data_IF_476864431237
#
_entry.id   IF_476864431237
#
_cell.length_a   1.000
_cell.length_b   1.000
_cell.length_c   1.000
_cell.angle_alpha   90.00
_cell.angle_beta   90.00
_cell.angle_gamma   90.00
#
_symmetry.space_group_name_H-M   'P 1'
#
loop_
_entity.id
_entity.type
_entity.pdbx_description
1 polymer ?
#
# COMPACT_ATOMS: atom_id res chain seq x y z
N UNK A 1 -23.86 23.82 -5.04
CA UNK A 1 -22.95 24.49 -5.82
C UNK A 1 -22.27 23.67 -7.34
N UNK A 2 -22.17 23.96 -8.43
CA UNK A 2 -22.03 22.86 -9.50
C UNK A 2 -20.45 22.66 -9.24
N UNK A 3 -20.32 21.41 -9.13
CA UNK A 3 -18.72 20.88 -9.51
C UNK A 3 -17.72 21.48 -10.44
N UNK A 4 -17.06 20.68 -10.41
CA UNK A 4 -15.33 20.93 -11.20
C UNK A 4 -15.46 19.78 -12.67
N UNK A 5 -15.44 20.41 -13.64
CA UNK A 5 -14.87 19.48 -14.86
C UNK A 5 -13.83 18.27 -14.41
N UNK A 6 -13.72 17.35 -15.41
CA UNK A 6 -12.39 16.81 -15.37
C UNK A 6 -11.40 17.05 -16.11
N UNK A 7 -11.36 18.38 -17.03
CA UNK A 7 -10.12 18.92 -17.55
C UNK A 7 -9.91 20.01 -16.51
N UNK A 8 -11.19 20.36 -15.70
CA UNK A 8 -10.22 21.54 -14.81
C UNK A 8 -9.45 20.68 -14.15
N UNK A 9 -9.74 19.35 -13.22
CA UNK A 9 -9.00 18.77 -12.29
C UNK A 9 -7.72 18.55 -13.17
N UNK A 10 -7.36 18.01 -14.21
CA UNK A 10 -6.48 17.89 -15.06
C UNK A 10 -5.77 18.81 -15.05
N UNK A 11 -6.01 20.08 -15.76
CA UNK A 11 -5.05 21.30 -15.58
C UNK A 11 -4.34 21.33 -14.22
N UNK A 12 -5.28 21.76 -13.30
CA UNK A 12 -4.77 21.69 -11.62
C UNK A 12 -4.06 21.22 -11.45
N UNK A 13 -3.73 19.56 -11.96
CA UNK A 13 -2.60 18.85 -11.42
C UNK A 13 -1.60 18.95 -12.26
N UNK A 14 -1.28 19.53 -13.15
CA UNK A 14 -0.17 20.26 -14.03
C UNK A 14 0.98 20.81 -13.35
N UNK A 15 0.01 21.80 -12.02
CA UNK A 15 0.64 22.71 -10.99
C UNK A 15 1.88 21.69 -9.79
N UNK A 16 3.08 21.74 -10.32
CA UNK A 16 3.98 21.62 -9.27
C UNK A 16 3.72 22.67 -8.03
N UNK A 17 4.17 22.03 -6.91
CA UNK A 17 3.65 23.11 -5.54
C UNK A 17 5.11 24.08 -5.87
N UNK A 18 6.64 24.10 -6.09
CA UNK A 18 7.94 25.14 -6.48
C UNK A 18 6.92 25.98 -7.11
N UNK A 19 6.75 25.74 -8.91
CA UNK A 19 5.79 26.94 -9.60
C UNK A 19 4.68 27.53 -9.39
N UNK A 20 4.08 26.79 -8.44
CA UNK A 20 2.55 27.71 -7.50
C UNK A 20 3.19 28.24 -6.81
N UNK A 21 4.33 28.41 -5.75
CA UNK A 21 4.40 29.11 -4.87
C UNK A 21 5.57 30.45 -5.41
N UNK A 22 6.33 30.08 -6.65
CA UNK A 22 6.78 31.06 -6.81
C UNK A 22 5.86 32.30 -7.72
N UNK A 23 4.88 31.44 -8.50
CA UNK A 23 3.87 32.44 -8.95
C UNK A 23 3.28 33.27 -8.21
N UNK A 24 2.81 32.81 -7.02
CA UNK A 24 1.30 33.39 -6.10
C UNK A 24 1.70 33.47 -4.77
N UNK A 25 3.07 33.14 -4.26
CA UNK A 25 3.31 33.59 -2.66
C UNK A 25 4.83 33.24 -2.93
N UNK A 26 5.81 33.59 -3.61
CA UNK A 26 6.77 33.68 -3.41
C UNK A 26 7.74 34.39 -2.02
N UNK A 27 6.87 34.79 -1.39
CA UNK A 27 7.26 35.00 0.22
C UNK A 27 7.12 34.07 0.93
N UNK A 28 6.49 32.68 0.49
CA UNK A 28 6.48 31.94 1.38
C UNK A 28 7.58 30.73 1.12
N UNK A 29 8.37 31.00 0.03
CA UNK A 29 9.57 30.18 -0.30
C UNK A 29 10.87 30.77 0.65
N UNK A 30 11.30 29.79 1.09
CA UNK A 30 12.81 29.89 1.76
C UNK A 30 13.93 28.51 1.95
N UNK A 31 14.97 28.51 1.86
CA UNK A 31 16.07 27.90 1.94
C UNK A 31 16.64 27.98 3.13
N UNK A 32 17.22 26.78 3.50
CA UNK A 32 18.52 26.53 4.51
C UNK A 32 19.67 27.32 4.18
N UNK A 33 20.17 27.39 3.33
CA UNK A 33 21.62 27.83 2.68
C UNK A 33 21.11 28.07 1.20
N UNK A 34 21.69 29.27 1.46
CA UNK A 34 21.63 29.84 -0.83
C UNK A 34 22.04 28.40 -1.32
N UNK A 35 22.79 27.83 -1.48
CA UNK A 35 23.85 26.88 -2.27
C UNK A 35 22.47 25.42 -1.99
N UNK A 36 21.41 25.62 -1.16
CA UNK A 36 20.74 24.35 -1.54
C UNK A 36 19.72 24.44 -2.46
N UNK A 37 19.28 23.03 -3.15
CA UNK A 37 18.71 22.55 -4.12
C UNK A 37 17.65 22.24 -3.73
N UNK A 38 16.94 22.34 -2.72
CA UNK A 38 15.49 22.22 -1.83
C UNK A 38 14.82 23.41 -0.98
N UNK A 39 13.85 23.77 -1.53
CA UNK A 39 13.14 24.60 -1.14
C UNK A 39 12.53 24.22 0.51
N UNK A 40 12.12 25.19 1.22
CA UNK A 40 11.44 25.07 2.39
C UNK A 40 9.93 25.90 2.26
N UNK A 41 8.73 25.86 3.58
CA UNK A 41 7.92 27.04 3.30
C UNK A 41 8.42 27.72 4.33
N UNK A 42 8.09 29.08 4.81
CA UNK A 42 8.64 29.68 5.84
C UNK A 42 7.48 29.20 7.17
N UNK A 43 6.31 29.22 6.52
CA UNK A 43 5.01 28.80 7.43
C UNK A 43 5.63 27.52 7.95
N UNK A 44 6.12 26.34 7.45
CA UNK A 44 6.04 25.12 7.88
C UNK A 44 7.37 24.71 7.39
N UNK A 45 8.25 24.67 7.92
CA UNK A 45 10.40 25.04 7.54
C UNK A 45 10.01 23.46 7.58
N UNK A 46 10.01 22.52 8.17
CA UNK A 46 9.60 20.66 7.67
C UNK A 46 9.55 20.40 6.56
N UNK A 47 8.08 21.55 5.74
CA UNK A 47 7.74 21.21 4.35
C UNK A 47 8.93 21.56 3.77
N UNK A 48 9.65 19.87 3.03
CA UNK A 48 10.67 20.21 2.02
C UNK A 48 9.88 20.41 0.73
N UNK A 49 10.64 20.72 -0.18
CA UNK A 49 10.33 21.24 -2.08
C UNK A 49 11.36 20.53 -2.45
N UNK A 50 11.54 19.46 -3.32
CA UNK A 50 12.84 18.60 -3.99
C UNK A 50 12.09 18.15 -5.09
N UNK A 51 12.86 17.88 -6.59
CA UNK A 51 12.81 17.66 -7.57
C UNK A 51 11.09 17.27 -8.20
N UNK A 52 10.47 18.41 -8.01
CA UNK A 52 8.78 18.07 -8.43
C UNK A 52 8.06 17.74 -7.56
N UNK A 53 8.41 17.03 -6.16
CA UNK A 53 7.52 16.78 -5.08
C UNK A 53 7.67 17.46 -3.74
N UNK A 54 6.57 17.56 -2.63
CA UNK A 54 7.04 18.27 -1.46
C UNK A 54 6.95 17.18 -0.57
N UNK A 55 7.31 17.15 0.54
CA UNK A 55 7.11 16.13 1.72
C UNK A 55 7.38 17.02 2.78
N UNK A 56 6.03 16.44 3.71
CA UNK A 56 5.94 17.31 5.31
C UNK A 56 6.87 16.61 6.34
N UNK A 57 8.17 16.78 6.40
CA UNK A 57 8.79 15.28 7.31
C UNK A 57 7.90 15.21 8.89
N UNK A 58 7.65 16.22 9.57
CA UNK A 58 7.05 16.45 10.90
C UNK A 58 5.55 15.51 10.62
N UNK A 59 4.86 15.79 9.91
CA UNK A 59 3.55 15.17 9.67
C UNK A 59 3.58 13.77 8.92
N UNK A 60 4.76 13.56 8.60
CA UNK A 60 5.06 12.16 7.26
C UNK A 60 3.83 11.70 6.26
N UNK A 61 3.88 13.04 5.81
CA UNK A 61 2.89 13.13 4.77
C UNK A 61 3.43 14.07 3.50
N UNK A 62 3.36 13.52 2.21
CA UNK A 62 3.78 14.74 1.08
C UNK A 62 2.32 14.83 -0.34
N UNK A 63 3.39 14.93 -1.17
CA UNK A 63 3.01 14.85 -2.90
C UNK A 63 3.10 16.14 -4.04
N UNK A 64 2.66 15.59 -4.90
CA UNK A 64 2.87 15.93 -6.08
C UNK A 64 2.78 17.47 -6.97
N UNK A 65 1.62 17.56 -6.62
CA UNK A 65 1.51 18.76 -7.08
C UNK A 65 0.85 19.94 -6.17
N UNK A 66 0.52 21.08 -6.34
CA UNK A 66 -0.04 21.89 -5.90
C UNK A 66 -1.40 21.84 -5.31
N UNK A 67 -2.47 21.19 -5.91
CA UNK A 67 -3.58 21.07 -5.55
C UNK A 67 -3.37 19.89 -4.47
N UNK A 68 -2.13 19.29 -4.45
CA UNK A 68 -2.39 18.07 -2.91
C UNK A 68 -2.25 18.93 -1.89
N UNK A 69 -1.48 20.06 -2.15
CA UNK A 69 -0.97 21.35 -1.19
C UNK A 69 -1.66 21.96 -0.30
N UNK A 70 -2.77 22.60 -1.76
CA UNK A 70 -3.87 23.04 -1.05
C UNK A 70 -5.12 22.28 -0.09
N UNK A 71 -5.29 21.06 -0.31
CA UNK A 71 -6.02 20.44 -0.12
C UNK A 71 -5.45 19.87 1.45
N UNK A 72 -4.37 19.41 1.05
CA UNK A 72 -3.90 18.35 2.52
C UNK A 72 -3.08 19.75 3.94
N UNK A 73 -2.44 20.67 3.28
CA UNK A 73 -1.76 21.81 4.03
C UNK A 73 -2.59 22.70 4.07
N UNK A 74 -3.02 23.13 3.28
CA UNK A 74 -4.02 24.56 3.01
C UNK A 74 -5.28 24.21 3.89
N UNK A 75 -5.80 23.20 3.66
CA UNK A 75 -7.18 22.56 4.75
C UNK A 75 -8.16 22.80 3.09
N UNK A 76 -8.20 23.04 1.94
CA UNK A 76 -8.87 23.35 1.22
C UNK A 76 -9.98 22.79 0.42
N UNK A 77 -11.38 23.00 0.38
CA UNK A 77 -12.13 21.69 -0.13
C UNK A 77 -11.69 21.70 -1.66
N UNK A 78 -11.60 20.72 -2.08
CA UNK A 78 -11.43 20.02 -3.36
C UNK A 78 -11.75 20.81 -4.51
N UNK A 79 -13.05 20.79 -4.48
CA UNK A 79 -13.98 21.81 -5.30
C UNK A 79 -13.13 22.87 -5.83
N UNK A 80 -12.82 24.13 -4.68
CA UNK A 80 -12.49 25.47 -4.56
C UNK A 80 -10.90 25.27 -5.12
N UNK A 81 -10.22 24.14 -4.34
CA UNK A 81 -8.62 23.99 -4.83
C UNK A 81 -8.53 23.81 -6.32
N UNK A 82 -8.86 23.44 -7.01
CA UNK A 82 -9.18 23.13 -7.88
C UNK A 82 -9.49 24.20 -9.35
N UNK A 83 -10.88 25.70 -8.37
CA UNK A 83 -10.89 27.07 -9.12
C UNK A 83 -9.53 27.67 -9.33
N UNK A 84 -9.39 27.80 -7.67
CA UNK A 84 -8.14 28.53 -7.32
C UNK A 84 -7.09 28.26 -8.72
N UNK A 85 -6.69 26.52 -8.83
CA UNK A 85 -5.33 26.74 -9.66
C UNK A 85 -5.87 27.01 -10.70
N UNK A 86 -7.10 27.01 -12.09
CA UNK A 86 -7.54 27.07 -12.89
C UNK A 86 -7.69 28.87 -12.82
N UNK A 87 -8.47 29.44 -12.09
CA UNK A 87 -8.55 30.65 -12.12
C UNK A 87 -7.14 31.41 -12.14
N UNK A 88 -5.92 30.94 -11.91
CA UNK A 88 -4.67 31.91 -11.89
C UNK A 88 -4.29 32.47 -10.44
N UNK A 89 -5.05 32.21 -9.50
CA UNK A 89 -5.14 33.51 -8.30
C UNK A 89 -4.03 32.45 -7.15
N UNK A 90 -3.53 33.70 -6.64
CA UNK A 90 -3.35 32.72 -5.21
C UNK A 90 -4.10 32.43 -3.79
N UNK A 91 -4.40 30.94 -3.50
CA UNK A 91 -4.89 31.00 -2.43
C UNK A 91 -5.10 31.87 -1.34
N UNK A 92 -6.34 31.87 -0.64
CA UNK A 92 -6.36 33.17 0.28
C UNK A 92 -4.93 32.85 1.42
N UNK A 93 -4.51 34.13 1.56
CA UNK A 93 -3.44 34.08 2.48
C UNK A 93 -4.38 33.61 3.98
N UNK A 94 -4.32 32.37 4.86
CA UNK A 94 -5.22 32.08 5.66
C UNK A 94 -4.42 33.22 6.70
N UNK A 95 -4.56 34.23 7.44
CA UNK A 95 -4.25 35.15 8.28
C UNK A 95 -3.93 34.66 9.58
N UNK A 96 -5.07 33.54 9.69
CA UNK A 96 -4.39 32.57 10.71
C UNK A 96 -4.28 31.19 10.71
N UNK A 97 -3.64 29.92 11.08
CA UNK A 97 -3.56 28.91 10.48
C UNK A 97 -4.81 28.43 11.39
N UNK A 98 -5.48 27.99 10.03
CA UNK A 98 -6.42 27.18 10.16
C UNK A 98 -5.99 25.73 11.28
N UNK A 99 -6.37 25.82 12.58
CA UNK A 99 -5.94 25.13 13.90
C UNK A 99 -6.98 24.50 12.54
N UNK A 100 -7.31 23.56 12.16
CA UNK A 100 -8.25 22.42 12.30
C UNK A 100 -8.18 21.60 13.67
N UNK A 101 -8.64 21.52 14.71
CA UNK A 101 -8.45 20.68 16.19
C UNK A 101 -7.83 19.52 15.33
N UNK A 102 -6.75 19.03 15.95
CA UNK A 102 -5.85 17.95 15.49
C UNK A 102 -6.75 17.06 15.19
N UNK A 103 -6.84 16.38 14.01
CA UNK A 103 -8.08 15.31 13.67
C UNK A 103 -8.13 14.91 14.52
N UNK A 104 -8.41 14.11 15.70
CA UNK A 104 -8.55 13.55 16.67
C UNK A 104 -8.32 11.84 16.19
N UNK A 105 -7.20 11.02 16.07
CA UNK A 105 -7.16 10.13 15.35
C UNK A 105 -7.79 9.36 15.10
N UNK A 106 -8.19 9.38 14.15
CA UNK A 106 -9.81 8.39 13.59
C UNK A 106 -9.31 7.18 14.27
N UNK A 107 -10.09 6.95 15.08
CA UNK A 107 -10.18 5.63 15.48
C UNK A 107 -10.32 3.96 14.48
N UNK A 108 -9.66 3.73 14.86
CA UNK A 108 -9.83 2.60 13.67
C UNK A 108 -10.92 2.15 13.84
N UNK A 109 -11.60 1.45 12.73
CA UNK A 109 -12.92 0.74 12.61
C UNK A 109 -12.90 0.15 11.21
N UNK A 110 -12.90 -1.50 11.06
CA UNK A 110 -13.25 -2.17 9.96
C UNK A 110 -14.45 -1.10 9.54
N UNK A 111 -14.42 -1.48 7.50
CA UNK A 111 -15.68 -1.35 7.11
C UNK A 111 -16.46 -2.16 7.25
N UNK A 112 -17.85 -2.05 7.28
CA UNK A 112 -18.84 -3.08 7.49
C UNK A 112 -18.91 -3.94 6.20
N UNK A 113 -18.93 -5.32 6.41
CA UNK A 113 -18.69 -6.25 5.68
C UNK A 113 -20.09 -6.33 5.12
N UNK A 114 -20.43 -6.87 3.49
CA UNK A 114 -21.02 -7.30 2.69
C UNK A 114 -21.63 -8.79 3.69
N UNK A 115 -22.85 -8.92 3.43
CA UNK A 115 -23.24 -10.86 3.33
C UNK A 115 -22.73 -11.60 2.86
N UNK A 116 -22.27 -11.49 1.63
CA UNK A 116 -21.25 -12.29 0.96
C UNK A 116 -20.08 -11.40 0.36
N UNK A 117 -19.04 -12.03 -0.20
CA UNK A 117 -18.02 -11.64 -0.68
C UNK A 117 -17.96 -11.54 -2.33
N UNK A 118 -19.21 -12.20 -3.22
CA UNK A 118 -18.75 -12.62 -4.27
C UNK A 118 -18.16 -11.50 -5.57
N UNK A 119 -18.34 -10.33 -5.13
CA UNK A 119 -17.59 -9.31 -5.92
C UNK A 119 -16.13 -8.88 -5.67
N UNK A 120 -15.59 -9.27 -4.86
CA UNK A 120 -14.12 -9.43 -3.72
C UNK A 120 -13.61 -10.90 -4.13
N UNK A 121 -14.53 -11.77 -4.28
CA UNK A 121 -13.83 -13.50 -4.96
C UNK A 121 -13.62 -13.27 -6.12
N UNK A 122 -14.94 -12.81 -7.06
CA UNK A 122 -14.50 -12.94 -8.28
C UNK A 122 -13.28 -12.20 -8.51
N UNK A 123 -13.08 -11.09 -8.09
CA UNK A 123 -12.08 -9.84 -8.43
C UNK A 123 -10.52 -10.64 -8.22
N UNK A 124 -10.78 -11.41 -7.09
CA UNK A 124 -9.24 -12.29 -6.91
C UNK A 124 -8.96 -13.41 -7.40
N UNK A 125 -9.88 -14.41 -8.48
CA UNK A 125 -9.93 -15.41 -9.20
C UNK A 125 -9.62 -14.78 -10.06
N UNK A 126 -9.92 -13.55 -10.86
CA UNK A 126 -9.74 -12.95 -11.99
C UNK A 126 -7.89 -12.50 -11.91
N UNK A 127 -7.55 -12.47 -10.66
CA UNK A 127 -5.97 -12.44 -10.96
C UNK A 127 -5.12 -13.28 -9.91
N UNK A 128 -5.93 -15.00 -10.36
CA UNK A 128 -5.30 -15.96 -10.69
C UNK A 128 -5.32 -16.47 -9.23
N UNK A 129 -5.68 -16.09 -7.93
CA UNK A 129 -6.12 -16.91 -6.78
C UNK A 129 -6.15 -17.53 -6.80
N UNK A 130 -6.06 -18.86 -6.23
CA UNK A 130 -6.68 -20.23 -5.64
C UNK A 130 -7.81 -19.68 -5.18
N UNK A 131 -9.09 -20.70 -5.03
CA UNK A 131 -9.98 -20.46 -4.44
C UNK A 131 -10.05 -21.17 -3.25
N UNK A 132 -8.97 -22.35 -2.70
CA UNK A 132 -8.97 -22.66 -0.90
C UNK A 132 -8.39 -21.62 -0.61
N UNK A 133 -7.20 -20.58 -1.26
CA UNK A 133 -7.01 -20.08 -0.27
C UNK A 133 -7.57 -18.53 0.13
N UNK A 134 -8.37 -18.19 -1.40
CA UNK A 134 -9.77 -17.23 -0.73
C UNK A 134 -10.14 -17.41 0.50
N UNK A 135 -11.05 -18.61 0.02
CA UNK A 135 -11.63 -19.33 1.31
C UNK A 135 -11.12 -19.27 2.56
N UNK A 136 -9.63 -19.54 2.86
CA UNK A 136 -9.06 -20.07 3.90
C UNK A 136 -9.03 -18.28 4.82
N UNK A 137 -8.87 -17.29 3.80
CA UNK A 137 -8.29 -15.92 4.58
C UNK A 137 -10.41 -15.31 4.57
N UNK A 138 -11.18 -15.65 4.29
CA UNK A 138 -12.74 -15.82 4.66
C UNK A 138 -12.55 -15.77 5.95
N UNK A 139 -12.91 -17.01 5.85
CA UNK A 139 -12.61 -18.46 7.43
C UNK A 139 -12.05 -18.00 8.77
N UNK A 140 -10.82 -17.32 8.50
CA UNK A 140 -9.60 -16.60 9.05
C UNK A 140 -9.72 -15.00 9.73
N UNK A 141 -11.15 -14.57 8.80
CA UNK A 141 -11.61 -12.80 8.95
C UNK A 141 -10.54 -11.69 8.80
N UNK A 142 -9.72 -12.63 7.70
CA UNK A 142 -8.55 -11.68 7.47
C UNK A 142 -9.19 -10.80 5.93
N UNK A 143 -9.80 -11.14 5.38
CA UNK A 143 -10.71 -11.10 4.15
C UNK A 143 -11.98 -10.78 3.93
N UNK A 144 -12.47 -10.24 3.50
CA UNK A 144 -14.13 -9.85 3.30
C UNK A 144 -14.27 -8.96 2.59
N UNK A 145 -15.51 -8.51 1.54
CA UNK A 145 -15.77 -7.35 0.85
C UNK A 145 -16.78 -6.47 1.46
N UNK A 146 -16.29 -5.45 1.39
CA UNK A 146 -17.22 -3.96 1.73
C UNK A 146 -18.31 -3.75 1.15
N UNK A 147 -19.66 -3.59 2.59
CA UNK A 147 -20.56 -3.29 2.13
C UNK A 147 -20.83 -2.52 1.28
N UNK A 148 -20.62 -0.97 1.34
CA UNK A 148 -20.43 -0.21 0.75
C UNK A 148 -20.17 0.46 -0.74
N UNK A 149 -18.81 -0.12 -1.22
CA UNK A 149 -18.59 -0.31 -2.72
C UNK A 149 -17.99 -1.83 -2.97
N UNK A 150 -18.21 -2.42 -2.22
CA UNK A 150 -17.46 -3.93 -2.58
C UNK A 150 -16.09 -3.88 -2.93
N UNK A 151 -15.58 -3.51 -2.16
CA UNK A 151 -14.12 -3.35 -2.16
C UNK A 151 -13.58 -4.50 -1.40
N UNK A 152 -12.52 -5.16 -1.96
CA UNK A 152 -12.02 -5.94 -0.82
C UNK A 152 -11.28 -5.67 -0.13
N UNK A 153 -11.36 -6.25 1.27
CA UNK A 153 -10.93 -5.67 2.54
C UNK A 153 -9.57 -6.77 3.06
N UNK A 154 -8.37 -5.95 3.26
CA UNK A 154 -7.24 -7.20 3.89
C UNK A 154 -7.19 -6.78 4.69
N UNK A 155 -7.59 -7.68 5.92
CA UNK A 155 -7.06 -7.22 7.34
C UNK A 155 -6.18 -7.37 8.04
N UNK A 156 -4.91 -6.92 8.76
CA UNK A 156 -4.26 -6.81 9.22
C UNK A 156 -4.79 -7.02 11.56
N UNK A 157 -4.07 -7.68 11.84
CA UNK A 157 -4.27 -8.70 13.47
C UNK A 157 -2.94 -8.08 13.97
N UNK A 158 -3.22 -8.12 15.25
CA UNK A 158 -1.91 -7.81 16.23
C UNK A 158 -1.92 -9.53 16.95
N UNK A 159 -0.98 -9.85 17.76
CA UNK A 159 -0.70 -10.87 18.26
C UNK A 159 -2.34 -11.46 19.13
N UNK A 160 -2.93 -10.32 19.83
CA UNK A 160 -4.03 -11.26 20.52
C UNK A 160 -5.19 -11.17 19.69
N UNK A 161 -5.32 -11.11 18.35
CA UNK A 161 -5.97 -11.15 17.10
C UNK A 161 -7.47 -9.82 17.29
N UNK A 162 -6.94 -8.96 17.84
CA UNK A 162 -7.78 -7.68 17.32
C UNK A 162 -7.21 -7.06 15.78
N UNK A 163 -8.10 -6.59 15.44
CA UNK A 163 -7.58 -6.03 13.77
C UNK A 163 -7.56 -4.88 14.52
N UNK A 164 -5.94 -4.22 13.83
CA UNK A 164 -5.20 -3.14 14.17
C UNK A 164 -4.79 -2.19 12.77
N UNK A 165 -5.49 -2.75 11.39
CA UNK A 165 -5.16 -2.45 9.85
C UNK A 165 -6.11 -2.92 9.22
N UNK A 166 -6.02 -2.26 7.92
CA UNK A 166 -6.60 -2.23 6.95
C UNK A 166 -6.86 -2.04 5.51
N UNK A 167 -6.21 -2.15 4.49
CA UNK A 167 -6.63 -2.06 3.04
C UNK A 167 -7.36 -2.25 2.39
N UNK A 168 -7.78 -1.30 1.39
CA UNK A 168 -8.87 -1.92 0.30
C UNK A 168 -8.64 -1.66 -0.59
N UNK A 169 -8.84 -2.94 -1.79
CA UNK A 169 -9.06 -2.64 -3.19
C UNK A 169 -10.29 -2.73 -3.95
N UNK A 170 -10.48 -1.94 -4.81
CA UNK A 170 -11.70 -1.71 -5.34
C UNK A 170 -11.63 -2.78 -6.36
N UNK A 171 -12.90 -3.55 -6.43
CA UNK A 171 -13.43 -4.71 -7.62
C UNK A 171 -13.57 -4.21 -8.50
N UNK A 172 -13.67 -2.65 -8.87
CA UNK A 172 -14.54 -2.18 -10.29
C UNK A 172 -13.12 -1.05 -10.11
N UNK A 173 -12.12 -0.91 -11.37
CA UNK A 173 -11.63 0.15 -11.46
C UNK A 173 -10.20 0.28 -10.34
N UNK A 174 -8.88 1.12 -10.39
CA UNK A 174 -7.91 1.25 -9.69
C UNK A 174 -7.32 1.31 -8.08
N UNK A 175 -8.89 2.21 -7.43
CA UNK A 175 -8.92 2.23 -6.20
C UNK A 175 -7.93 1.42 -5.33
N UNK A 176 -7.33 2.16 -4.37
CA UNK A 176 -6.52 1.10 -3.74
C UNK A 176 -6.33 2.26 -2.46
N UNK A 177 -6.48 2.11 -0.85
CA UNK A 177 -6.03 2.75 0.29
C UNK A 177 -5.98 2.21 1.61
N UNK A 178 -5.49 2.84 2.78
CA UNK A 178 -5.66 1.92 3.95
C UNK A 178 -7.24 2.45 4.54
N UNK A 179 -7.40 1.80 5.47
CA UNK A 179 -9.04 2.25 6.15
C UNK A 179 -8.26 3.27 7.21
N UNK A 180 -8.88 4.45 7.26
CA UNK A 180 -8.67 5.33 8.39
C UNK A 180 -8.25 4.81 9.85
N UNK A 181 -7.15 5.53 10.18
CA UNK A 181 -6.60 4.84 11.24
C UNK A 181 -6.01 3.55 11.62
N UNK A 182 -5.80 2.75 11.02
CA UNK A 182 -4.83 1.71 10.23
C UNK A 182 -3.33 1.88 10.87
N UNK A 183 -2.91 0.94 11.95
CA UNK A 183 -1.73 0.86 12.42
C UNK A 183 -0.85 0.01 11.32
N UNK A 184 0.23 0.52 10.50
CA UNK A 184 0.92 -0.56 9.45
C UNK A 184 1.89 -0.72 10.16
N UNK A 185 2.13 -1.05 11.64
CA UNK A 185 2.65 -2.34 12.19
C UNK A 185 2.08 -3.68 11.70
N UNK A 186 0.93 -3.60 12.03
CA UNK A 186 0.29 -4.93 11.77
C UNK A 186 -0.49 -4.68 10.58
N UNK A 187 0.22 -5.30 9.25
CA UNK A 187 -0.48 -5.28 8.08
C UNK A 187 -1.11 -6.82 7.43
N UNK A 188 -1.51 -7.40 6.58
CA UNK A 188 -2.38 -8.30 6.25
C UNK A 188 -0.93 -9.39 6.36
N UNK A 189 -1.62 -10.72 6.65
CA UNK A 189 -0.41 -11.72 6.67
C UNK A 189 -1.82 -12.92 6.75
N UNK A 190 -1.14 -13.76 5.66
CA UNK A 190 -2.20 -15.05 5.16
C UNK A 190 -0.75 -16.03 6.15
N UNK A 191 -1.51 -16.66 7.30
CA UNK A 191 -0.75 -17.23 8.03
C UNK A 191 -0.28 -18.99 7.64
N UNK A 192 0.85 -18.94 8.66
CA UNK A 192 1.00 -20.42 8.53
C UNK A 192 0.31 -21.34 9.09
N UNK A 193 0.00 -22.38 8.60
CA UNK A 193 -0.88 -23.18 9.12
C UNK A 193 -0.10 -24.20 10.41
N UNK A 194 0.43 -23.70 11.10
CA UNK A 194 1.35 -24.56 12.68
C UNK A 194 2.39 -23.84 13.09
N UNK A 195 3.55 -24.18 13.60
CA UNK A 195 4.80 -23.18 14.41
C UNK A 195 5.71 -23.50 13.01
N UNK A 196 5.71 -22.09 12.66
CA UNK A 196 6.59 -21.69 11.30
C UNK A 196 7.93 -20.88 11.60
N UNK A 197 9.29 -21.09 11.09
CA UNK A 197 10.32 -20.38 11.26
C UNK A 197 10.92 -19.23 9.89
N UNK A 198 9.42 -19.31 8.95
CA UNK A 198 9.98 -18.32 7.98
C UNK A 198 8.53 -17.51 7.66
N UNK A 199 8.63 -16.43 7.00
CA UNK A 199 8.18 -15.19 6.95
C UNK A 199 8.95 -14.52 5.03
N UNK A 200 7.77 -15.02 4.26
CA UNK A 200 8.05 -13.74 3.45
C UNK A 200 7.15 -13.03 3.10
N UNK A 201 7.87 -11.88 2.42
CA UNK A 201 7.08 -10.46 2.73
C UNK A 201 6.92 -9.51 1.50
N UNK A 202 5.95 -8.99 0.90
CA UNK A 202 5.68 -8.71 0.12
C UNK A 202 5.03 -7.05 0.04
N UNK A 203 5.40 -6.46 -1.19
CA UNK A 203 4.13 -5.25 -0.99
C UNK A 203 3.38 -5.37 -0.84
N UNK A 204 2.32 -5.85 -1.52
CA UNK A 204 0.76 -6.01 -1.35
C UNK A 204 0.49 -7.44 -0.89
N UNK A 205 -0.90 -7.72 -0.18
CA UNK A 205 -1.74 -8.62 0.12
C UNK A 205 -1.60 -9.78 -1.17
N UNK A 206 -2.29 -8.94 -2.81
CA UNK A 206 -2.25 -9.94 -3.75
C UNK A 206 -1.34 -10.30 -3.97
N UNK A 207 0.21 -10.29 -3.78
CA UNK A 207 1.58 -10.78 -4.08
C UNK A 207 1.45 -11.92 -3.05
N UNK A 208 1.22 -11.52 -1.81
CA UNK A 208 1.34 -12.65 -0.68
C UNK A 208 0.72 -13.73 -1.51
N UNK A 209 -0.86 -13.60 -1.92
CA UNK A 209 -1.72 -14.43 -2.07
C UNK A 209 -1.59 -14.96 -3.45
N UNK A 210 -0.84 -14.24 -4.38
CA UNK A 210 0.11 -15.11 -5.27
C UNK A 210 1.19 -16.27 -5.71
N UNK A 211 2.27 -15.59 -4.67
CA UNK A 211 3.33 -16.72 -4.08
C UNK A 211 2.68 -17.89 -3.87
N UNK A 212 1.52 -17.67 -2.56
CA UNK A 212 1.09 -18.80 -1.87
C UNK A 212 0.56 -19.72 -3.07
N UNK A 213 -0.19 -19.23 -3.89
CA UNK A 213 -1.22 -20.03 -5.08
C UNK A 213 -0.12 -20.46 -6.15
N UNK A 214 1.16 -19.85 -6.56
CA UNK A 214 2.08 -20.44 -6.81
C UNK A 214 2.81 -21.98 -6.59
N UNK A 215 3.11 -21.87 -5.15
CA UNK A 215 3.43 -23.20 -4.67
C UNK A 215 2.75 -24.45 -4.78
N UNK A 216 1.26 -23.63 -4.06
CA UNK A 216 0.25 -24.63 -4.32
C UNK A 216 0.33 -25.45 -5.41
N UNK A 217 0.14 -24.41 -6.76
CA UNK A 217 -0.01 -25.14 -8.20
C UNK A 217 0.91 -25.78 -9.08
N UNK A 218 2.25 -25.46 -8.10
CA UNK A 218 3.51 -26.01 -8.70
C UNK A 218 3.03 -27.60 -7.30
N UNK A 219 2.64 -28.04 -6.83
CA UNK A 219 2.48 -29.44 -6.08
C UNK A 219 2.86 -28.85 -4.67
N UNK A 220 3.93 -28.08 -4.63
CA UNK A 220 4.32 -27.56 -2.72
C UNK A 220 4.10 -27.97 -1.93
N UNK A 221 4.06 -29.30 -0.91
CA UNK A 221 3.97 -29.62 0.07
C UNK A 221 3.52 -28.72 0.88
N UNK A 222 4.73 -27.93 1.19
CA UNK A 222 5.01 -26.92 2.31
C UNK A 222 4.21 -25.35 2.24
N UNK A 223 3.43 -25.57 0.55
CA UNK A 223 2.93 -23.90 0.37
C UNK A 223 2.52 -22.75 1.98
N UNK A 224 1.87 -24.43 2.51
CA UNK A 224 1.14 -23.38 3.53
C UNK A 224 2.06 -23.32 4.80
N UNK A 225 3.50 -23.84 4.63
CA UNK A 225 4.48 -23.80 5.93
C UNK A 225 5.09 -22.60 6.63
N UNK A 226 4.85 -21.42 5.65
CA UNK A 226 5.32 -20.28 5.72
C UNK A 226 4.19 -18.82 5.97
N UNK A 227 4.68 -17.78 6.45
CA UNK A 227 4.09 -16.71 6.88
C UNK A 227 4.00 -16.38 5.11
N UNK A 228 2.89 -15.31 4.82
CA UNK A 228 2.96 -14.34 3.79
C UNK A 228 2.44 -13.15 4.26
N UNK A 229 3.48 -12.43 4.26
CA UNK A 229 3.08 -10.78 5.28
C UNK A 229 3.34 -9.92 4.42
N UNK A 230 2.21 -8.78 3.67
CA UNK A 230 2.16 -7.62 3.27
C UNK A 230 2.70 -6.41 4.18
N UNK A 231 3.24 -5.74 3.45
CA UNK A 231 4.08 -4.61 4.06
C UNK A 231 3.23 -3.16 4.04
N UNK A 232 2.15 -3.73 2.89
CA UNK A 232 1.35 -1.83 2.24
C UNK A 232 2.53 -1.24 1.65
N UNK A 233 3.58 -1.14 1.18
CA UNK A 233 4.47 -0.53 0.61
C UNK A 233 6.16 -1.35 0.90
N UNK A 234 6.69 -0.55 0.96
CA UNK A 234 8.11 -1.01 1.26
C UNK A 234 8.59 -0.63 2.72
N UNK A 235 7.84 -0.38 3.51
CA UNK A 235 8.44 -0.11 5.29
C UNK A 235 8.90 -0.61 5.85
N UNK A 236 9.48 -1.29 6.46
CA UNK A 236 9.90 -2.02 7.46
C UNK A 236 9.16 -2.38 8.72
N UNK A 237 7.89 -1.43 8.72
CA UNK A 237 7.49 -1.83 9.98
C UNK A 237 6.97 -3.13 10.82
N UNK A 238 5.80 -3.23 9.61
CA UNK A 238 5.02 -4.50 9.74
C UNK A 238 6.02 -5.53 9.84
N UNK A 239 7.11 -5.93 9.18
CA UNK A 239 7.95 -6.54 9.38
C UNK A 239 8.70 -7.04 10.80
N UNK A 240 9.26 -5.59 11.00
CA UNK A 240 9.69 -5.26 12.58
C UNK A 240 9.17 -5.77 13.73
N UNK A 241 7.71 -5.83 13.42
CA UNK A 241 6.79 -5.63 14.32
C UNK A 241 6.33 -7.18 14.52
N UNK A 242 6.16 -7.64 13.10
CA UNK A 242 6.02 -9.35 13.28
C UNK A 242 7.25 -9.91 13.83
N UNK A 243 8.01 -9.73 13.71
CA UNK A 243 9.36 -10.61 14.35
C UNK A 243 9.66 -10.18 15.79
N UNK A 244 9.17 -9.19 16.24
CA UNK A 244 9.06 -8.72 17.86
C UNK A 244 7.73 -9.62 18.39
N UNK A 245 7.11 -10.02 17.60
CA UNK A 245 5.17 -10.67 18.02
C UNK A 245 5.69 -12.02 17.80
N UNK A 246 6.79 -12.78 17.14
CA UNK A 246 7.21 -14.35 16.52
C UNK A 246 8.84 -14.01 16.91
N UNK A 247 8.91 -14.75 18.18
CA UNK A 247 10.57 -14.74 18.51
C UNK A 247 11.09 -15.79 17.42
N UNK A 248 10.45 -16.93 16.85
CA UNK A 248 10.47 -18.33 16.60
C UNK A 248 10.82 -17.80 14.98
N UNK A 249 10.73 -17.10 14.49
CA UNK A 249 10.94 -16.65 13.05
C UNK A 249 12.41 -16.14 12.82
N UNK A 250 12.97 -17.29 12.11
CA UNK A 250 14.52 -16.83 12.05
C UNK A 250 15.16 -16.81 10.34
N UNK A 251 13.77 -16.70 9.30
CA UNK A 251 14.27 -17.06 7.90
C UNK A 251 13.28 -15.86 7.41
N UNK A 252 13.68 -15.00 6.57
CA UNK A 252 13.01 -13.68 6.29
C UNK A 252 13.75 -14.09 4.36
N UNK A 253 12.59 -14.03 3.95
CA UNK A 253 12.27 -14.34 2.01
C UNK A 253 11.84 -13.10 1.49
N UNK A 254 12.76 -11.79 1.05
CA UNK A 254 12.25 -10.27 0.70
C UNK A 254 11.97 -10.63 -0.52
N UNK A 255 10.28 -10.75 -0.79
CA UNK A 255 9.54 -10.91 -1.98
C UNK A 255 8.89 -9.80 -2.83
N UNK A 256 9.56 -8.42 -2.59
CA UNK A 256 8.84 -7.00 -3.01
C UNK A 256 8.70 -7.52 -4.41
N UNK A 257 8.34 -6.43 -4.83
CA UNK A 257 8.60 -5.81 -6.77
C UNK A 257 9.75 -5.90 -7.19
N UNK A 258 9.90 -6.53 -8.41
CA UNK A 258 11.19 -6.11 -9.33
C UNK A 258 11.13 -4.94 -9.74
N UNK A 259 11.17 -3.83 -9.10
CA UNK A 259 11.89 -2.56 -9.47
C UNK A 259 12.27 -1.45 -8.51
N UNK A 260 12.69 -0.40 -9.28
CA UNK A 260 13.21 0.43 -8.28
C UNK A 260 12.94 0.76 -7.05
N UNK A 261 11.78 0.67 -6.78
CA UNK A 261 11.12 1.29 -5.62
C UNK A 261 11.26 0.02 -4.72
N UNK A 262 11.01 -1.68 -5.04
CA UNK A 262 10.95 -2.63 -4.30
C UNK A 262 12.48 -2.60 -3.98
N UNK A 263 13.33 -3.22 -5.24
CA UNK A 263 14.68 -3.08 -4.88
C UNK A 263 15.29 -2.49 -3.58
N UNK A 264 15.24 -0.77 -3.53
CA UNK A 264 15.59 0.14 -2.74
C UNK A 264 14.64 -0.06 -1.28
N UNK A 265 13.52 -1.05 -1.24
CA UNK A 265 12.96 -1.22 0.08
C UNK A 265 13.35 -2.28 0.37
N UNK A 266 13.42 -3.38 0.08
CA UNK A 266 14.77 -4.36 0.42
C UNK A 266 16.17 -3.93 1.00
N UNK A 267 16.52 -3.23 0.42
CA UNK A 267 17.45 -2.37 1.09
C UNK A 267 17.49 -1.83 2.38
N UNK A 268 16.59 -1.25 2.71
CA UNK A 268 16.04 -0.22 3.82
C UNK A 268 15.56 -1.26 4.70
N UNK A 269 15.14 -2.39 4.47
CA UNK A 269 14.45 -3.15 4.99
C UNK A 269 15.84 -4.14 5.68
N UNK A 270 16.95 -4.92 5.40
CA UNK A 270 17.96 -5.32 4.97
C UNK A 270 18.88 -4.53 6.57
N UNK A 271 18.72 -3.01 6.38
CA UNK A 271 19.50 -1.63 7.13
C UNK A 271 18.38 -2.31 8.46
N UNK A 272 17.36 -1.45 8.21
CA UNK A 272 16.34 -1.77 9.53
C UNK A 272 16.61 -2.75 10.52
N UNK A 273 16.36 -4.60 10.07
CA UNK A 273 16.60 -5.33 10.39
C UNK A 273 18.39 -5.43 11.44
N UNK A 274 19.58 -5.18 10.62
CA UNK A 274 20.51 -5.22 11.12
C UNK A 274 20.61 -4.03 12.55
N UNK A 275 20.00 -3.11 12.13
CA UNK A 275 20.10 -1.88 13.09
C UNK A 275 19.20 -1.76 14.62
N UNK A 276 18.09 -3.01 14.03
CA UNK A 276 17.58 -3.04 15.09
C UNK A 276 17.78 -3.63 16.44
N UNK A 277 17.89 -2.82 17.72
CA UNK A 277 18.39 -3.48 19.09
C UNK A 277 17.83 -4.82 19.56
N UNK A 278 16.15 -4.68 19.33
CA UNK A 278 15.23 -5.52 19.97
C UNK A 278 15.76 -6.77 19.29
N UNK A 279 16.27 -7.16 17.92
CA UNK A 279 16.92 -8.24 16.92
C UNK A 279 18.25 -8.65 17.14
N UNK A 280 19.05 -7.60 17.58
CA UNK A 280 20.07 -7.61 18.22
C UNK A 280 20.39 -9.32 18.48
N UNK A 281 21.76 -10.40 18.42
CA UNK A 281 21.53 -11.39 18.45
C UNK A 281 20.90 -12.86 18.02
N UNK A 282 19.51 -12.27 17.37
CA UNK A 282 18.86 -13.25 16.48
C UNK A 282 19.36 -13.78 15.16
N UNK A 283 19.67 -15.24 15.37
CA UNK A 283 20.25 -15.99 13.91
C UNK A 283 19.55 -15.54 13.12
N UNK A 284 19.12 -14.19 12.18
CA UNK A 284 18.10 -13.90 11.35
C UNK A 284 18.66 -14.61 10.02
N UNK A 285 18.47 -15.16 8.85
CA UNK A 285 18.82 -15.59 7.79
C UNK A 285 18.21 -14.62 6.71
N UNK A 286 17.79 -13.65 6.00
CA UNK A 286 17.24 -12.56 4.86
C UNK A 286 18.03 -12.92 3.78
N UNK A 287 16.70 -13.40 2.65
CA UNK A 287 16.93 -14.09 1.40
C UNK A 287 16.25 -12.64 0.43
N UNK A 288 16.78 -12.11 -0.36
CA UNK A 288 15.76 -11.62 -1.71
C UNK A 288 15.40 -12.21 -2.66
N UNK A 289 14.35 -12.42 -2.82
CA UNK A 289 13.48 -13.09 -4.06
C UNK A 289 12.35 -12.38 -4.66
N UNK A 290 13.11 -11.34 -5.39
CA UNK A 290 11.86 -10.91 -6.16
C UNK A 290 11.51 -11.91 -7.36
N UNK A 291 10.12 -11.53 -8.18
CA UNK A 291 10.12 -12.16 -9.09
C UNK A 291 10.76 -11.77 -10.07
N UNK A 292 11.00 -13.45 -10.86
CA UNK A 292 11.80 -12.88 -12.66
C UNK A 292 11.42 -11.92 -13.29
N UNK A 293 12.31 -11.29 -13.58
CA UNK A 293 11.66 -10.20 -14.33
C UNK A 293 10.96 -10.50 -16.09
N UNK A 294 11.23 -11.38 -16.76
CA UNK A 294 10.88 -12.19 -17.72
C UNK A 294 8.85 -12.14 -17.23
N UNK A 295 8.94 -12.29 -16.15
CA UNK A 295 7.15 -12.69 -15.99
C UNK A 295 6.45 -11.60 -15.29
N UNK A 296 7.03 -10.65 -15.12
CA UNK A 296 6.14 -9.26 -14.91
C UNK A 296 7.25 -8.64 -13.65
N UNK A 297 6.57 -7.64 -12.86
CA UNK A 297 7.13 -6.66 -12.08
C UNK A 297 6.89 -7.35 -10.58
N UNK A 298 5.69 -7.90 -10.10
CA UNK A 298 5.12 -8.47 -9.21
C UNK A 298 4.67 -9.71 -8.94
N UNK A 299 4.26 -10.25 -7.74
CA UNK A 299 4.16 -11.93 -8.15
C UNK A 299 3.06 -12.46 -8.79
N UNK A 300 1.96 -11.21 -8.55
CA UNK A 300 0.81 -11.51 -9.17
C UNK A 300 0.86 -11.22 -10.91
N UNK A 301 1.88 -11.11 -11.57
CA UNK A 301 1.85 -10.65 -12.66
C UNK A 301 2.69 -11.78 -13.18
N UNK A 302 3.32 -12.44 -12.45
CA UNK A 302 4.13 -14.12 -12.37
C UNK A 302 3.29 -14.68 -12.54
N UNK A 303 2.09 -14.80 -11.53
CA UNK A 303 0.91 -16.01 -11.73
C UNK A 303 0.56 -15.86 -12.85
N UNK A 304 -0.06 -14.24 -13.17
CA UNK A 304 -0.62 -15.07 -13.75
C UNK A 304 0.03 -15.00 -15.40
N UNK A 305 1.37 -15.06 -15.83
CA UNK A 305 2.16 -15.58 -16.94
C UNK A 305 1.83 -17.15 -16.49
N UNK A 306 2.52 -17.42 -15.87
CA UNK A 306 2.18 -18.82 -15.13
C UNK A 306 0.98 -19.77 -15.69
N UNK A 307 0.04 -18.76 -15.73
CA UNK A 307 -1.73 -19.38 -15.71
C UNK A 307 -1.95 -19.29 -17.26
N UNK A 308 -1.41 -18.44 -17.79
CA UNK A 308 -1.58 -18.39 -19.25
C UNK A 308 -0.80 -19.56 -20.07
N UNK A 309 0.65 -19.63 -19.19
CA UNK A 309 1.20 -20.58 -20.38
C UNK A 309 0.81 -22.51 -20.09
N UNK A 310 -0.16 -22.65 -18.90
CA UNK A 310 -0.86 -23.71 -18.98
C UNK A 310 -1.57 -24.20 -19.73
N UNK A 311 -1.17 -25.47 -20.60
CA UNK A 311 -2.13 -26.07 -22.02
C UNK A 311 -3.39 -26.27 -20.78
N UNK A 312 -4.20 -25.94 -21.75
CA UNK A 312 -5.99 -26.13 -21.66
C UNK A 312 -6.04 -27.50 -21.01
N UNK A 313 -6.89 -28.16 -20.13
CA UNK A 313 -7.08 -29.55 -19.71
C UNK A 313 -7.53 -30.09 -20.80
N UNK A 314 -6.99 -31.20 -21.38
CA UNK A 314 -7.19 -31.53 -22.46
C UNK A 314 -9.06 -32.07 -22.33
N UNK A 315 -10.14 -31.65 -23.08
CA UNK A 315 -11.52 -32.14 -23.33
C UNK A 315 -11.49 -33.56 -23.07
N UNK A 316 -11.84 -34.08 -21.83
CA UNK A 316 -11.99 -35.23 -21.79
C UNK A 316 -13.15 -35.93 -23.27
N UNK A 317 -13.17 -37.20 -23.55
CA UNK A 317 -13.89 -37.60 -24.55
C UNK A 317 -15.31 -37.40 -23.92
N UNK A 318 -15.91 -36.98 -25.07
CA UNK A 318 -17.60 -36.70 -24.97
C UNK A 318 -17.78 -37.97 -24.94
N UNK A 319 -18.51 -38.40 -24.06
CA UNK A 319 -19.43 -40.21 -23.37
C UNK A 319 -20.54 -39.34 -25.14
N UNK A 320 -20.38 -40.67 -25.52
CA UNK A 320 -21.79 -40.89 -27.09
C UNK A 320 -22.99 -41.29 -26.12
N UNK A 321 -23.84 -40.34 -25.65
CA UNK A 321 -24.78 -41.25 -25.40
C UNK A 321 -25.40 -41.67 -26.31
N UNK A 322 -25.72 -42.97 -26.36
CA UNK A 322 -26.79 -44.26 -27.20
C UNK A 322 -28.04 -43.82 -26.63
#
# INVERSE_FOLDING_TARGET
>A
MPGVTREQIDRAKEWDLLSYLQTYEPGELTKKRPTDKEYRTKTHDSLVISKGRWNWTTRGFGGKTALDYLIKVRGMEFVEAVRTLNDGRAAPSLSQPVTRPPEQPRAFALPEGNRCATAAVSYLQRRGIDSEIISRCIRAGIFFESRKYHNCVFVGRDKAGKARFACLRGTMGDFKGDVPGSDKRFNFCFPAGGPRRTVAVFESPIDALSLATLFKARGVATWDRGHYLSLGGTSPLALLQFLYDRPEIDRIYLCLDNDKAGLDGMGRIEAALRDDKELQGRALTVERKPPPVEHGKDYNELLRATLAERPAPARGPKERSI
#
